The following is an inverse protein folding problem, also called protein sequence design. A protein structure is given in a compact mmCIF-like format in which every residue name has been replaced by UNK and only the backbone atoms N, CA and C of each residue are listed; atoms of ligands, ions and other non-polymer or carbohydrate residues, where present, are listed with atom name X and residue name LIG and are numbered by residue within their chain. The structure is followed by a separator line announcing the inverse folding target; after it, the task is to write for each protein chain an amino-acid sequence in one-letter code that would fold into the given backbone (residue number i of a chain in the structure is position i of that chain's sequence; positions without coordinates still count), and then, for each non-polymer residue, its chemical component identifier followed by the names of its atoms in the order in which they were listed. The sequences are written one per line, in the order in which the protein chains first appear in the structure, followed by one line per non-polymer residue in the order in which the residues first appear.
data_IF_241093946871
#
_entry.id   IF_241093946871
#
_cell.length_a   1.000
_cell.length_b   1.000
_cell.length_c   1.000
_cell.angle_alpha   90.00
_cell.angle_beta   90.00
_cell.angle_gamma   90.00
#
_symmetry.space_group_name_H-M   'P 1'
#
loop_
_entity.id
_entity.type
_entity.pdbx_description
1 polymer ?
#
# COMPACT_ATOMS: atom_id res chain seq x y z
N UNK A 1 3.66 3.70 -11.59
CA UNK A 1 5.03 3.56 -11.00
C UNK A 1 4.52 3.49 -9.65
N UNK A 2 5.88 2.65 -8.99
CA UNK A 2 5.71 1.30 -8.19
C UNK A 2 6.10 2.46 -7.30
N UNK A 3 5.39 2.24 -5.86
CA UNK A 3 5.99 3.35 -4.71
C UNK A 3 6.54 2.63 -3.88
N UNK A 4 8.00 3.51 -3.97
CA UNK A 4 9.25 2.66 -3.43
C UNK A 4 9.32 3.14 -2.12
N UNK A 5 8.85 1.67 -1.35
CA UNK A 5 8.49 1.09 -0.52
C UNK A 5 10.33 1.36 0.33
N UNK A 6 11.26 1.82 -0.44
CA UNK A 6 12.28 2.04 0.51
C UNK A 6 12.24 3.27 1.35
N UNK A 7 11.40 4.39 1.09
CA UNK A 7 11.24 5.29 1.47
C UNK A 7 10.29 5.35 2.85
N UNK A 8 9.38 4.24 2.97
CA UNK A 8 8.66 3.97 3.81
C UNK A 8 9.53 3.11 4.92
N UNK A 9 10.21 2.11 4.42
CA UNK A 9 11.20 1.54 5.47
C UNK A 9 11.91 2.37 6.30
N UNK A 10 12.87 3.64 5.25
CA UNK A 10 13.67 4.00 6.20
C UNK A 10 13.60 5.34 7.43
N UNK A 11 11.84 5.62 7.38
CA UNK A 11 11.76 6.73 8.19
C UNK A 11 11.37 5.96 9.52
N UNK A 12 10.62 4.78 9.75
CA UNK A 12 10.45 3.86 10.66
C UNK A 12 11.25 4.20 12.46
N UNK A 13 12.34 4.89 12.12
CA UNK A 13 13.41 5.25 13.07
C UNK A 13 13.06 6.76 13.70
N UNK A 14 12.19 7.23 13.30
CA UNK A 14 11.94 8.43 13.96
C UNK A 14 10.95 8.57 14.05
N UNK A 15 11.05 8.31 15.69
CA UNK A 15 9.56 8.54 16.71
C UNK A 15 9.40 9.66 16.78
N UNK A 16 8.31 10.24 15.88
CA UNK A 16 7.30 11.67 16.12
C UNK A 16 6.39 11.96 17.01
N UNK A 17 6.50 13.06 17.93
CA UNK A 17 5.32 13.31 18.62
C UNK A 17 4.13 13.25 17.99
N UNK A 18 2.62 13.55 18.34
CA UNK A 18 1.56 13.50 17.65
C UNK A 18 1.30 15.31 16.71
N UNK A 19 1.65 15.23 15.36
CA UNK A 19 1.26 15.71 14.40
C UNK A 19 0.05 16.04 14.86
N UNK A 20 -0.27 17.82 15.01
CA UNK A 20 -1.46 18.18 14.72
C UNK A 20 -1.96 18.48 13.13
N UNK A 21 -3.28 17.97 13.05
CA UNK A 21 -3.79 17.68 11.70
C UNK A 21 -3.20 18.63 10.84
N UNK A 22 -2.61 18.16 9.85
CA UNK A 22 -1.96 18.69 8.46
C UNK A 22 -2.86 19.76 7.80
N UNK A 23 -2.68 21.33 7.62
CA UNK A 23 -3.70 21.84 6.88
C UNK A 23 -3.94 21.45 5.50
N UNK A 24 -4.88 21.44 4.97
CA UNK A 24 -5.38 21.07 3.69
C UNK A 24 -4.37 21.97 2.85
N UNK A 25 -3.93 20.98 1.41
CA UNK A 25 -3.54 21.58 0.29
C UNK A 25 -3.57 23.35 -0.18
N UNK A 26 -2.77 23.91 -0.06
CA UNK A 26 -3.60 25.20 -0.35
C UNK A 26 -3.73 25.91 -1.89
N UNK A 27 -4.36 26.60 -2.54
CA UNK A 27 -4.89 26.30 -3.93
C UNK A 27 -3.93 27.87 -4.95
N UNK A 28 -3.11 28.02 -4.30
CA UNK A 28 -2.68 29.43 -4.55
C UNK A 28 -2.28 29.40 -5.71
N UNK A 29 -3.04 30.51 -6.45
CA UNK A 29 -3.39 30.54 -7.81
C UNK A 29 -4.31 29.74 -8.85
N UNK A 30 -4.94 28.67 -8.15
CA UNK A 30 -5.96 27.66 -8.80
C UNK A 30 -7.16 28.60 -8.78
N UNK A 31 -8.06 28.40 -10.12
CA UNK A 31 -8.96 28.96 -10.62
C UNK A 31 -10.20 27.61 -9.77
N UNK A 32 -11.02 28.63 -8.98
CA UNK A 32 -11.88 27.48 -8.19
C UNK A 32 -13.12 26.75 -8.98
N UNK A 33 -13.37 25.44 -8.14
CA UNK A 33 -13.57 24.30 -8.59
C UNK A 33 -15.08 24.69 -9.20
N UNK A 34 -15.92 24.78 -10.43
CA UNK A 34 -16.98 25.06 -10.77
C UNK A 34 -18.28 23.80 -10.12
N UNK A 35 -19.35 23.69 -9.79
CA UNK A 35 -20.37 22.97 -10.26
C UNK A 35 -20.35 21.92 -10.58
N UNK A 36 -19.91 22.13 -12.06
CA UNK A 36 -20.15 21.10 -12.94
C UNK A 36 -18.85 20.25 -13.54
N UNK A 37 -17.86 20.29 -12.53
CA UNK A 37 -16.29 19.56 -12.58
C UNK A 37 -16.88 18.49 -11.91
N UNK A 38 -16.61 17.14 -12.82
CA UNK A 38 -16.51 15.78 -11.81
C UNK A 38 -15.61 15.54 -11.05
N UNK A 39 -15.39 14.22 -10.16
CA UNK A 39 -14.40 13.78 -9.52
C UNK A 39 -12.89 14.10 -9.96
N UNK A 40 -13.63 13.04 -11.85
CA UNK A 40 -12.68 12.63 -12.48
C UNK A 40 -11.87 13.93 -12.85
N UNK A 41 -12.39 15.13 -13.51
CA UNK A 41 -12.14 16.22 -13.91
C UNK A 41 -10.89 16.62 -13.29
N UNK A 42 -11.09 16.88 -11.74
CA UNK A 42 -10.12 17.09 -10.82
C UNK A 42 -9.25 16.33 -10.68
N UNK A 43 -9.58 15.07 -10.72
CA UNK A 43 -8.42 14.21 -10.84
C UNK A 43 -7.82 13.85 -12.24
N UNK A 44 -8.13 14.20 -12.80
CA UNK A 44 -6.88 14.25 -14.50
C UNK A 44 -6.17 15.80 -14.70
N UNK A 45 -7.01 16.52 -14.10
CA UNK A 45 -6.03 18.21 -13.84
C UNK A 45 -5.37 18.20 -12.55
N UNK A 46 -4.82 17.11 -11.51
CA UNK A 46 -4.21 16.71 -10.92
C UNK A 46 -3.16 16.19 -11.22
N UNK A 47 -3.60 15.02 -12.26
CA UNK A 47 -2.21 14.29 -12.56
C UNK A 47 -1.27 14.84 -13.72
N UNK A 48 -1.93 16.03 -14.30
CA UNK A 48 -1.24 17.11 -15.36
C UNK A 48 -0.28 18.04 -14.63
N UNK A 49 -0.17 18.26 -13.28
CA UNK A 49 0.46 18.83 -12.17
C UNK A 49 1.54 17.93 -12.34
N UNK A 50 0.89 16.66 -11.27
CA UNK A 50 1.82 15.58 -10.71
C UNK A 50 2.69 15.24 -12.04
N UNK A 51 3.46 15.38 -12.80
CA UNK A 51 4.40 15.11 -14.44
C UNK A 51 5.79 15.15 -13.49
N UNK A 52 6.86 14.19 -14.16
CA UNK A 52 8.01 14.18 -14.03
C UNK A 52 8.49 15.29 -13.57
N UNK A 53 9.60 16.05 -13.10
CA UNK A 53 10.10 17.51 -13.20
C UNK A 53 8.62 18.54 -13.15
N UNK A 54 8.19 18.35 -12.15
CA UNK A 54 7.11 19.28 -11.73
C UNK A 54 7.51 20.11 -10.57
N UNK A 55 7.83 21.61 -10.98
CA UNK A 55 8.10 22.17 -9.36
C UNK A 55 7.52 22.07 -8.08
N UNK A 56 7.80 22.68 -6.76
CA UNK A 56 7.28 22.79 -5.95
C UNK A 56 5.74 23.04 -5.82
N UNK A 57 5.32 24.60 -6.74
CA UNK A 57 4.58 25.25 -6.87
C UNK A 57 3.39 24.11 -7.55
N UNK A 58 3.92 23.37 -8.62
CA UNK A 58 3.10 22.19 -9.34
C UNK A 58 2.38 21.22 -8.60
N UNK A 59 2.99 20.67 -7.27
CA UNK A 59 3.39 19.70 -6.84
C UNK A 59 1.81 20.56 -5.43
N UNK A 60 2.20 21.31 -5.40
CA UNK A 60 1.29 22.32 -4.53
C UNK A 60 -0.48 22.14 -5.21
N UNK A 61 -0.34 22.01 -6.55
CA UNK A 61 -1.56 22.64 -7.22
C UNK A 61 -1.76 21.16 -8.01
N UNK A 62 -0.80 20.12 -7.82
CA UNK A 62 -1.46 18.75 -7.77
C UNK A 62 -2.34 18.06 -6.58
N UNK A 63 -1.62 18.46 -5.25
CA UNK A 63 -1.86 18.54 -4.03
C UNK A 63 -3.55 18.25 -3.72
N UNK A 64 -3.74 19.91 -3.91
CA UNK A 64 -4.91 20.68 -4.14
C UNK A 64 -6.36 20.06 -4.65
N UNK A 65 -5.89 19.81 -6.34
CA UNK A 65 -7.01 19.04 -7.27
C UNK A 65 -7.13 17.34 -6.83
N UNK A 66 -6.47 17.04 -6.54
CA UNK A 66 -6.34 14.98 -5.95
C UNK A 66 -7.22 15.40 -4.56
N UNK A 67 -6.99 16.53 -3.79
CA UNK A 67 -7.67 16.51 -2.40
C UNK A 67 -9.37 16.77 -2.82
N UNK A 68 -9.63 17.87 -3.86
CA UNK A 68 -11.04 18.31 -4.10
C UNK A 68 -11.58 16.57 -4.62
N UNK A 69 -10.81 15.78 -5.61
CA UNK A 69 -11.58 14.74 -6.09
C UNK A 69 -11.48 13.33 -4.65
N UNK A 70 -10.52 13.25 -4.20
CA UNK A 70 -10.49 12.36 -3.31
C UNK A 70 -11.85 12.79 -1.97
N UNK A 71 -11.99 14.25 -1.54
CA UNK A 71 -13.65 14.33 -1.02
C UNK A 71 -14.45 13.78 -1.52
N UNK A 72 -14.67 13.85 -2.36
CA UNK A 72 -16.09 13.24 -3.97
C UNK A 72 -16.06 11.45 -3.82
N UNK A 73 -15.05 11.07 -3.26
CA UNK A 73 -14.40 9.45 -3.36
C UNK A 73 -13.94 8.93 -4.23
N UNK A 74 -13.30 9.81 -5.18
CA UNK A 74 -12.29 9.30 -6.04
C UNK A 74 -11.09 8.21 -5.97
N UNK A 75 -10.97 7.09 -5.90
CA UNK A 75 -10.06 6.28 -5.17
C UNK A 75 -8.26 6.11 -5.67
N UNK A 76 -8.79 6.71 -6.59
CA UNK A 76 -7.17 7.02 -7.11
C UNK A 76 -6.34 7.95 -6.88
N UNK A 77 -6.90 9.06 -6.37
CA UNK A 77 -7.24 10.68 -6.50
C UNK A 77 -6.71 10.84 -4.44
N UNK A 78 -7.09 9.89 -3.89
CA UNK A 78 -7.02 9.19 -2.26
C UNK A 78 -5.78 8.70 -2.17
N UNK A 79 -5.47 7.43 -2.83
CA UNK A 79 -4.15 7.06 -3.25
C UNK A 79 -3.08 7.93 -3.36
N UNK A 80 -3.19 8.25 -4.35
CA UNK A 80 -1.97 9.96 -4.64
C UNK A 80 -2.14 10.80 -3.82
N UNK A 81 -2.89 11.49 -3.48
CA UNK A 81 -3.08 12.20 -1.89
C UNK A 81 -2.09 11.48 -0.94
N UNK A 82 -2.25 10.31 -0.51
CA UNK A 82 -1.92 9.73 0.51
C UNK A 82 -0.17 9.51 0.12
N UNK A 83 0.29 9.14 -1.19
CA UNK A 83 1.52 9.10 -1.59
C UNK A 83 1.87 10.74 -1.21
N UNK A 84 1.25 11.64 -1.89
CA UNK A 84 1.94 13.09 -1.38
C UNK A 84 1.93 13.04 -0.31
N UNK A 85 1.47 12.76 0.87
CA UNK A 85 1.49 12.82 2.19
C UNK A 85 2.64 12.15 3.00
N UNK A 86 2.55 11.02 2.32
CA UNK A 86 4.10 10.46 2.43
C UNK A 86 5.57 10.16 2.29
N UNK A 87 5.36 11.06 1.46
CA UNK A 87 6.84 12.20 0.61
C UNK A 87 6.87 13.06 0.75
N UNK A 88 5.86 13.71 1.29
CA UNK A 88 6.15 15.49 1.82
C UNK A 88 6.24 16.38 0.48
N UNK A 89 5.22 15.59 -0.48
CA UNK A 89 5.51 15.95 -1.75
C UNK A 89 4.08 16.51 -2.41
N UNK A 90 4.58 18.43 -2.35
CA UNK A 90 3.25 19.59 -2.60
C UNK A 90 2.75 19.55 -1.06
N UNK A 91 2.85 18.80 -0.18
CA UNK A 91 2.13 18.85 1.08
C UNK A 91 3.29 18.60 1.70
N UNK A 92 3.20 19.14 3.12
CA UNK A 92 3.97 18.86 4.68
C UNK A 92 3.50 17.32 4.44
N UNK A 93 5.00 16.59 4.49
CA UNK A 93 4.74 15.09 5.33
C UNK A 93 3.58 14.97 6.67
N UNK A 94 3.38 14.06 6.56
CA UNK A 94 2.27 13.46 7.58
C UNK A 94 1.88 12.45 7.26
N UNK A 95 2.12 11.59 8.06
CA UNK A 95 2.14 9.83 8.03
C UNK A 95 0.12 9.14 8.58
N UNK A 96 -0.40 10.77 9.54
CA UNK A 96 -1.51 10.23 9.49
C UNK A 96 -2.69 10.56 8.85
N UNK A 97 -2.50 11.64 8.11
CA UNK A 97 -3.24 12.29 6.85
C UNK A 97 -2.60 11.16 5.67
N UNK A 98 -1.85 10.46 5.57
CA UNK A 98 -1.50 9.41 4.55
C UNK A 98 -2.44 8.24 4.74
N UNK A 99 -2.40 7.70 6.06
CA UNK A 99 -2.56 6.18 6.39
C UNK A 99 -4.10 7.01 6.41
N UNK A 100 -4.78 7.67 6.70
CA UNK A 100 -6.67 8.10 6.49
C UNK A 100 -6.96 8.14 5.09
N UNK A 101 -5.97 8.73 3.87
CA UNK A 101 -6.39 8.73 2.51
C UNK A 101 -6.41 7.50 2.29
N UNK A 102 -5.10 6.75 2.19
CA UNK A 102 -5.00 5.26 2.12
C UNK A 102 -6.12 4.31 3.10
N UNK A 103 -6.75 4.56 3.79
CA UNK A 103 -7.95 3.89 4.47
C UNK A 103 -8.90 3.78 3.51
N UNK A 104 -9.27 4.87 3.03
CA UNK A 104 -10.22 5.38 2.26
C UNK A 104 -10.74 4.65 1.42
N UNK A 105 -8.86 4.94 0.23
CA UNK A 105 -9.00 4.60 -1.09
C UNK A 105 -9.22 2.57 -0.93
N UNK A 106 -8.37 2.16 0.46
CA UNK A 106 -8.33 0.61 0.27
C UNK A 106 -10.08 0.13 0.83
N UNK A 107 -10.42 0.89 1.41
CA UNK A 107 -12.01 0.64 1.66
C UNK A 107 -12.79 0.95 0.32
N UNK A 108 -12.60 1.76 -0.39
CA UNK A 108 -13.36 1.40 -1.87
C UNK A 108 -12.27 0.41 -2.85
N UNK A 109 -11.29 -0.33 -2.26
CA UNK A 109 -10.96 -1.45 -3.12
C UNK A 109 -9.84 -1.36 -4.01
N UNK A 110 -9.42 0.06 -4.03
CA UNK A 110 -7.87 -0.03 -4.75
C UNK A 110 -6.53 -0.48 -4.10
N UNK A 111 -6.41 -1.64 -4.63
CA UNK A 111 -5.57 -2.24 -4.53
C UNK A 111 -4.12 -1.87 -4.36
N UNK A 112 -3.70 -0.82 -4.61
CA UNK A 112 -2.32 0.07 -4.64
C UNK A 112 -2.44 0.41 -2.61
N UNK A 113 -3.67 1.22 -2.44
CA UNK A 113 -4.10 1.52 -1.25
C UNK A 113 -3.97 0.10 0.06
N UNK A 114 -4.57 -0.36 -0.43
CA UNK A 114 -4.78 -2.41 0.44
C UNK A 114 -3.28 -2.36 0.42
N UNK A 115 -2.65 -2.44 -0.11
CA UNK A 115 -1.25 -2.85 -0.06
C UNK A 115 -0.42 -1.93 0.54
N UNK A 116 -0.17 -0.58 0.32
CA UNK A 116 0.28 0.90 1.09
C UNK A 116 -0.37 0.77 2.73
N UNK A 117 -1.59 0.57 2.64
CA UNK A 117 -2.19 0.77 4.33
C UNK A 117 -1.74 -0.50 4.79
N UNK A 118 -1.19 -1.62 4.67
CA UNK A 118 -0.92 -2.62 5.19
C UNK A 118 0.50 -2.41 5.75
N UNK A 119 1.12 -1.96 4.59
CA UNK A 119 2.36 -1.65 5.09
C UNK A 119 2.83 -0.86 6.54
N UNK A 120 1.53 0.33 6.09
CA UNK A 120 1.45 1.62 7.26
C UNK A 120 1.37 0.40 8.67
N UNK A 121 0.11 -0.51 8.70
CA UNK A 121 -0.24 -1.16 9.94
C UNK A 121 1.03 -1.77 10.23
N UNK A 122 1.59 -2.90 9.53
CA UNK A 122 3.00 -3.44 9.49
C UNK A 122 4.25 -2.70 10.21
N UNK A 123 4.29 -1.53 9.43
CA UNK A 123 5.31 -0.96 10.67
C UNK A 123 5.16 0.19 11.65
N UNK A 124 3.57 0.45 11.90
CA UNK A 124 3.24 1.51 12.83
C UNK A 124 3.40 3.00 12.58
N UNK A 125 3.46 3.16 10.94
CA UNK A 125 3.33 4.47 10.48
C UNK A 125 2.07 5.38 10.18
N UNK A 126 1.69 6.63 10.93
CA UNK A 126 0.61 6.87 10.71
C UNK A 126 -0.69 6.65 11.62
N UNK A 127 -0.34 5.22 11.65
CA UNK A 127 -1.05 3.94 13.31
C UNK A 127 -0.49 3.62 13.46
N UNK A 128 -1.26 3.34 14.58
CA UNK A 128 -0.67 2.19 15.55
C UNK A 128 -0.14 0.89 14.90
N UNK A 129 1.21 0.67 15.37
CA UNK A 129 1.29 -0.94 14.69
C UNK A 129 0.18 -2.23 15.22
N UNK A 130 -0.16 -2.92 14.41
CA UNK A 130 -1.07 -3.75 14.02
C UNK A 130 -1.09 -4.94 13.23
N UNK A 131 -0.45 -6.01 13.61
CA UNK A 131 0.07 -6.93 12.69
C UNK A 131 -1.39 -8.04 11.85
N UNK A 132 -2.52 -8.16 12.53
CA UNK A 132 -3.78 -8.28 12.49
C UNK A 132 -4.72 -7.73 10.93
N UNK A 133 -4.67 -6.42 11.57
CA UNK A 133 -4.85 -5.24 10.66
C UNK A 133 -4.02 -5.51 9.04
N UNK A 134 -2.52 -5.24 9.33
CA UNK A 134 -1.68 -5.60 7.98
C UNK A 134 -1.85 -6.92 7.40
N UNK A 135 -1.86 -8.08 7.98
CA UNK A 135 -2.67 -9.16 7.47
C UNK A 135 -3.81 -8.71 6.68
N UNK A 136 -4.92 -8.28 7.08
CA UNK A 136 -5.76 -8.10 6.42
C UNK A 136 -5.80 -7.79 5.40
N UNK A 137 -5.26 -6.62 5.52
CA UNK A 137 -5.06 -5.52 3.67
C UNK A 137 -4.15 -6.21 2.96
N UNK A 138 -3.26 -7.07 3.20
CA UNK A 138 -2.20 -8.10 2.56
C UNK A 138 -3.38 -9.03 1.55
N UNK A 139 -3.86 -9.42 2.86
CA UNK A 139 -4.80 -10.07 1.59
C UNK A 139 -5.81 -10.09 1.25
N UNK A 140 -6.33 -9.18 1.51
CA UNK A 140 -7.30 -7.85 0.32
C UNK A 140 -6.83 -7.40 -0.66
N UNK A 141 -5.63 -6.71 -0.96
CA UNK A 141 -4.70 -6.83 -1.87
C UNK A 141 -4.42 -8.01 -2.74
N UNK A 142 -3.79 -9.32 -1.89
CA UNK A 142 -3.61 -10.49 -2.73
C UNK A 142 -4.61 -11.38 -2.91
N UNK A 143 -6.10 -10.81 -2.72
CA UNK A 143 -7.24 -11.74 -3.53
C UNK A 143 -7.41 -10.99 -4.92
N UNK A 144 -6.92 -9.94 -5.09
CA UNK A 144 -6.82 -8.84 -6.66
C UNK A 144 -5.75 -9.20 -7.19
N UNK A 145 -4.58 -10.14 -6.78
CA UNK A 145 -3.58 -10.47 -7.67
C UNK A 145 -2.28 -9.78 -7.61
N UNK A 146 -2.41 -8.79 -6.31
CA UNK A 146 -0.50 -7.93 -6.05
C UNK A 146 -0.04 -9.14 -5.18
N UNK A 147 1.16 -9.31 -6.43
CA UNK A 147 2.12 -10.13 -6.00
C UNK A 147 3.07 -9.53 -4.77
N UNK A 148 3.55 -8.22 -4.37
CA UNK A 148 3.78 -7.86 -3.25
C UNK A 148 3.20 -8.43 -1.78
N UNK A 149 1.96 -7.85 -1.89
CA UNK A 149 1.43 -8.51 -0.47
C UNK A 149 1.68 -9.66 -0.21
N UNK A 150 1.31 -10.38 -0.99
CA UNK A 150 1.65 -11.95 -1.05
C UNK A 150 2.84 -12.38 -0.72
N UNK A 151 3.93 -11.78 -1.53
CA UNK A 151 5.20 -12.18 -0.71
C UNK A 151 5.43 -11.23 0.37
N UNK A 152 4.83 -10.00 1.01
CA UNK A 152 4.99 -9.41 2.63
C UNK A 152 3.85 -11.03 3.71
N UNK A 153 3.15 -11.39 2.89
CA UNK A 153 2.18 -12.11 3.64
C UNK A 153 2.95 -13.60 3.91
N UNK A 154 4.17 -13.67 3.04
CA UNK A 154 5.30 -14.73 3.44
C UNK A 154 6.01 -14.63 4.21
N UNK A 155 6.70 -13.53 4.28
CA UNK A 155 7.77 -12.95 5.09
C UNK A 155 6.83 -13.30 6.53
N UNK A 156 5.69 -12.26 6.86
CA UNK A 156 4.95 -12.64 8.24
C UNK A 156 4.36 -14.04 8.54
N UNK A 157 4.43 -14.98 7.50
CA UNK A 157 4.16 -16.35 8.48
C UNK A 157 6.02 -17.07 8.18
N UNK A 158 6.78 -16.13 7.53
CA UNK A 158 8.20 -17.30 7.86
C UNK A 158 8.52 -16.96 9.30
N UNK A 159 8.21 -15.08 9.50
CA UNK A 159 9.00 -14.93 10.69
C UNK A 159 8.39 -14.86 12.37
N UNK A 160 6.53 -14.96 11.86
CA UNK A 160 5.77 -15.28 12.63
C UNK A 160 5.06 -14.04 13.42
N UNK A 161 5.11 -12.89 12.21
CA UNK A 161 4.74 -11.52 12.91
C UNK A 161 3.45 -11.60 12.86
N UNK A 162 2.34 -11.75 13.79
CA UNK A 162 0.90 -11.79 13.29
C UNK A 162 0.45 -13.22 13.75
N UNK A 163 0.91 -13.86 13.14
CA UNK A 163 0.69 -15.06 12.93
C UNK A 163 1.71 -16.38 13.51
N UNK A 164 1.06 -17.82 13.57
CA UNK A 164 2.37 -18.57 14.42
C UNK A 164 3.42 -18.86 13.04
N UNK A 165 4.67 -18.83 13.05
CA UNK A 165 5.70 -19.25 12.37
C UNK A 165 5.48 -20.47 11.46
N UNK A 166 5.57 -20.12 10.03
CA UNK A 166 5.64 -21.59 9.56
C UNK A 166 6.03 -20.94 7.93
N UNK A 167 7.34 -22.39 7.89
CA UNK A 167 8.03 -22.39 6.39
C UNK A 167 6.80 -22.74 5.29
N UNK A 168 5.91 -23.87 5.84
CA UNK A 168 4.55 -24.49 5.11
C UNK A 168 4.19 -23.11 4.37
N UNK A 169 3.41 -22.29 5.10
CA UNK A 169 2.93 -21.17 4.81
C UNK A 169 3.47 -19.97 3.93
N UNK A 170 5.06 -19.56 4.43
CA UNK A 170 5.37 -18.70 3.80
C UNK A 170 6.21 -19.30 2.54
N UNK A 171 6.51 -20.81 2.21
CA UNK A 171 6.56 -21.04 0.98
C UNK A 171 5.44 -20.73 -0.25
N UNK A 172 4.04 -21.60 0.61
CA UNK A 172 3.22 -21.89 -0.13
C UNK A 172 2.74 -19.87 -0.39
N UNK A 173 2.84 -18.84 0.06
CA UNK A 173 2.62 -17.62 -0.33
C UNK A 173 3.80 -16.63 -0.94
N UNK A 174 5.53 -17.16 -1.30
CA UNK A 174 6.03 -16.77 -1.94
C UNK A 174 6.09 -17.85 -3.25
N UNK A 175 5.17 -19.24 -3.30
CA UNK A 175 5.04 -19.87 -4.38
C UNK A 175 4.31 -18.59 -5.46
N UNK A 176 3.01 -18.94 -4.71
CA UNK A 176 1.68 -17.41 -5.07
C UNK A 176 2.66 -16.33 -5.88
N UNK A 177 3.08 -15.15 -4.76
CA UNK A 177 3.89 -14.48 -5.42
C UNK A 177 4.49 -14.56 -6.60
N UNK A 178 5.85 -14.85 -6.50
CA UNK A 178 6.23 -16.16 -7.66
C UNK A 178 5.39 -16.08 -8.63
N UNK A 179 4.49 -16.99 -9.39
CA UNK A 179 3.80 -17.06 -10.45
C UNK A 179 2.80 -15.99 -10.47
N UNK A 180 2.84 -15.07 -9.78
CA UNK A 180 2.38 -13.33 -10.19
C UNK A 180 3.08 -12.53 -10.67
N UNK A 181 4.77 -12.50 -10.63
CA UNK A 181 5.61 -11.80 -11.39
C UNK A 181 6.30 -11.26 -10.09
N UNK A 182 6.62 -11.41 -8.61
CA UNK A 182 7.07 -11.10 -8.13
C UNK A 182 8.69 -11.36 -8.52
N UNK A 183 9.44 -10.59 -8.73
CA UNK A 183 11.04 -11.47 -8.96
C UNK A 183 11.65 -12.24 -7.60
N UNK A 184 11.54 -11.51 -6.36
CA UNK A 184 12.13 -12.05 -5.72
C UNK A 184 11.95 -13.44 -4.60
N UNK A 185 10.22 -13.67 -4.76
CA UNK A 185 9.88 -14.72 -4.38
C UNK A 185 10.09 -15.96 -4.95
N UNK A 186 10.89 -15.91 -6.03
CA UNK A 186 11.37 -17.49 -6.12
C UNK A 186 12.47 -17.87 -5.23
N UNK A 187 13.28 -16.90 -5.08
CA UNK A 187 14.63 -17.02 -4.35
C UNK A 187 14.09 -17.11 -2.56
N UNK A 188 12.87 -16.70 -1.95
CA UNK A 188 12.93 -16.52 -1.11
C UNK A 188 11.68 -17.83 -0.65
N UNK A 189 10.81 -18.57 -1.87
CA UNK A 189 10.57 -19.43 -1.26
C UNK A 189 11.33 -20.84 -1.38
N UNK A 190 12.43 -20.69 -2.19
CA UNK A 190 13.42 -22.01 -2.37
C UNK A 190 14.34 -21.80 -0.93
N UNK A 191 14.57 -20.47 -0.31
CA UNK A 191 15.28 -20.25 0.85
C UNK A 191 14.29 -20.85 2.16
N UNK A 192 12.48 -20.96 1.79
CA UNK A 192 11.95 -21.46 2.62
C UNK A 192 11.96 -22.58 2.37
N UNK A 193 11.87 -23.69 1.56
CA UNK A 193 11.63 -25.16 1.24
C UNK A 193 12.95 -25.61 1.56
N UNK A 194 14.07 -25.24 1.64
CA UNK A 194 15.62 -25.64 2.30
C UNK A 194 15.18 -26.50 3.71
N UNK A 195 14.72 -25.68 4.45
CA UNK A 195 14.25 -26.13 5.78
C UNK A 195 13.35 -27.04 5.93
N UNK A 196 12.75 -27.36 4.93
CA UNK A 196 11.23 -28.31 4.79
C UNK A 196 11.61 -29.69 4.77
N UNK A 197 10.75 -30.51 5.51
CA UNK A 197 10.71 -31.90 5.23
C UNK A 197 10.54 -32.15 4.15
N UNK A 198 10.37 -33.66 3.33
CA UNK A 198 9.48 -34.17 2.51
C UNK A 198 8.13 -34.05 2.87
N UNK A 199 7.57 -34.14 3.68
CA UNK A 199 6.06 -34.47 4.55
C UNK A 199 5.69 -32.97 4.28
N UNK A 200 6.24 -31.29 5.10
CA UNK A 200 5.94 -30.00 4.83
C UNK A 200 5.75 -30.18 3.55
N UNK A 201 6.48 -30.42 2.62
CA UNK A 201 6.74 -29.74 1.21
C UNK A 201 5.30 -30.90 0.31
N UNK A 202 5.05 -31.64 0.86
CA UNK A 202 3.52 -32.46 0.53
C UNK A 202 2.44 -31.66 0.90
N UNK A 203 2.76 -31.30 2.22
CA UNK A 203 1.76 -30.41 3.06
C UNK A 203 1.29 -28.91 2.02
N UNK A 204 2.53 -28.38 1.55
CA UNK A 204 2.18 -27.14 1.13
C UNK A 204 1.93 -27.28 -0.13
N UNK A 205 1.79 -28.04 -1.12
CA UNK A 205 1.27 -28.30 -2.36
C UNK A 205 0.10 -28.85 -2.27
N UNK A 206 -0.70 -29.31 -1.37
CA UNK A 206 -2.41 -29.42 -0.84
C UNK A 206 -2.60 -27.73 -0.36
N UNK A 207 -2.04 -26.83 0.28
CA UNK A 207 -2.42 -25.91 0.75
C UNK A 207 -2.32 -24.64 -0.54
N UNK A 208 -1.70 -24.50 -1.46
CA UNK A 208 -1.00 -24.06 -2.55
C UNK A 208 -2.59 -24.18 -3.18
N UNK A 209 -2.75 -25.31 -3.82
CA UNK A 209 -4.38 -25.35 -4.15
C UNK A 209 -5.51 -24.60 -3.68
N UNK A 210 -5.53 -25.03 -2.24
CA UNK A 210 -6.32 -24.91 -1.08
C UNK A 210 -6.15 -22.73 -1.29
N UNK A 211 -5.02 -22.61 -1.30
CA UNK A 211 -5.12 -20.98 -0.90
C UNK A 211 -5.44 -20.24 -2.37
N UNK A 212 -5.19 -20.87 -3.53
CA UNK A 212 -5.51 -20.26 -4.66
C UNK A 212 -7.08 -20.27 -5.24
N UNK A 213 -7.53 -21.64 -3.89
CA UNK A 213 -8.96 -21.64 -4.50
C UNK A 213 -9.91 -20.49 -3.44
N UNK A 214 -9.26 -20.67 -2.25
CA UNK A 214 -10.01 -18.97 -1.23
C UNK A 214 -9.42 -17.76 -1.81
N UNK A 215 -8.73 -17.60 -2.54
CA UNK A 215 -8.39 -16.16 -2.87
C UNK A 215 -8.89 -16.11 -4.36
N UNK A 216 -9.59 -17.05 -5.02
CA UNK A 216 -10.34 -17.15 -5.63
C UNK A 216 -9.55 -16.51 -7.26
N UNK A 217 -8.42 -16.84 -7.44
CA UNK A 217 -7.52 -17.06 -8.41
C UNK A 217 -7.46 -17.93 -9.38
#
# INVERSE_FOLDING_TARGET
ADIDTSILRSQSKAGGAPESAAAAPAAAGQPAATSEESPNDWYQRAVAFDRPGASGNDLASAAYWYQKAAEKGHSDAQTNLAVMYAEGRGVDFNSLESARWYRKAAEAGNVRAQYSLAIMYHLGQGVTRDYDDAIHWYESAARQGDANAMNNLAFMHGMGEGVVQSNVEAYVWFSLAASRGNADAAENRDLAAAEMTPEERRKARQRYTQLEEQLGL
#
